data_IF_641436252325
#
_entry.id   IF_641436252325
#
_cell.length_a   1.000
_cell.length_b   1.000
_cell.length_c   1.000
_cell.angle_alpha   90.00
_cell.angle_beta   90.00
_cell.angle_gamma   90.00
#
_symmetry.space_group_name_H-M   'P 1'
#
loop_
_entity.id
_entity.type
_entity.pdbx_description
1 polymer ?
#
# COMPACT_ATOMS: atom_id res chain seq x y z
N UNK A 1 1.29 -11.39 -12.88
CA UNK A 1 3.00 -11.55 -11.97
C UNK A 1 3.82 -9.97 -11.58
N UNK A 2 4.11 -9.27 -12.75
CA UNK A 2 4.89 -8.10 -12.46
C UNK A 2 4.44 -6.97 -11.46
N UNK A 3 3.24 -6.51 -11.08
CA UNK A 3 2.30 -6.26 -10.14
C UNK A 3 2.60 -6.67 -8.76
N UNK A 4 2.77 -7.93 -8.77
CA UNK A 4 3.53 -8.23 -7.23
C UNK A 4 4.83 -8.41 -6.96
N UNK A 5 5.61 -7.70 -7.95
CA UNK A 5 7.12 -7.58 -7.64
C UNK A 5 7.25 -6.84 -7.43
N UNK A 6 6.76 -5.28 -7.87
CA UNK A 6 7.15 -4.04 -7.38
C UNK A 6 6.27 -3.66 -5.77
N UNK A 7 4.96 -4.15 -5.38
CA UNK A 7 4.76 -4.37 -4.50
C UNK A 7 5.95 -4.88 -3.52
N UNK A 8 6.24 -6.47 -3.50
CA UNK A 8 7.12 -7.07 -3.01
C UNK A 8 8.54 -6.61 -2.68
N UNK A 9 8.81 -5.72 -3.55
CA UNK A 9 10.15 -5.28 -3.42
C UNK A 9 10.00 -3.89 -2.91
N UNK A 10 8.61 -3.09 -2.71
CA UNK A 10 8.80 -2.02 -1.51
C UNK A 10 8.40 -2.35 0.16
N UNK A 11 7.52 -3.26 -0.54
CA UNK A 11 6.79 -3.88 1.23
C UNK A 11 8.57 -4.31 1.73
N UNK A 12 9.31 -4.93 1.15
CA UNK A 12 10.63 -5.74 1.66
C UNK A 12 11.59 -4.32 1.74
N UNK A 13 11.38 -3.12 1.12
CA UNK A 13 12.18 -1.67 1.62
C UNK A 13 11.53 -1.07 3.05
N UNK A 14 10.27 -1.43 3.31
CA UNK A 14 9.69 -0.57 4.10
C UNK A 14 10.34 -0.86 5.41
N UNK A 15 10.82 -1.69 5.72
CA UNK A 15 11.65 -1.60 7.38
C UNK A 15 12.81 -0.84 7.55
N UNK A 16 13.58 -0.55 6.50
CA UNK A 16 14.89 0.15 6.33
C UNK A 16 14.22 1.74 5.93
N UNK A 17 13.37 2.00 4.95
CA UNK A 17 13.28 3.20 3.92
C UNK A 17 12.49 4.02 4.82
N UNK A 18 11.21 3.44 5.99
CA UNK A 18 10.31 4.12 6.87
C UNK A 18 10.98 4.88 7.86
N UNK A 19 11.73 4.09 8.71
CA UNK A 19 12.68 4.66 9.88
C UNK A 19 12.88 5.55 9.43
N UNK A 20 13.62 5.46 8.45
CA UNK A 20 15.14 6.48 7.76
C UNK A 20 14.29 7.60 7.64
N UNK A 21 13.15 7.80 6.88
CA UNK A 21 12.43 8.48 6.59
C UNK A 21 11.75 9.49 7.83
N UNK A 22 11.27 8.96 8.61
CA UNK A 22 10.92 9.43 9.84
C UNK A 22 11.73 9.93 10.56
N UNK A 23 13.10 9.09 10.76
CA UNK A 23 14.21 10.11 11.18
C UNK A 23 14.68 11.53 10.82
N UNK A 24 14.56 11.40 9.80
CA UNK A 24 15.37 12.65 9.53
C UNK A 24 14.11 13.55 8.87
N UNK A 25 12.77 13.35 8.66
CA UNK A 25 11.98 13.99 8.30
C UNK A 25 10.48 14.82 10.25
N UNK A 26 10.63 13.35 11.14
CA UNK A 26 9.77 13.82 12.04
C UNK A 26 10.60 13.69 13.53
N UNK A 27 12.08 13.36 13.54
CA UNK A 27 12.67 13.34 14.98
C UNK A 27 12.71 14.51 15.40
N UNK A 28 12.74 15.92 14.94
CA UNK A 28 12.24 17.38 15.37
C UNK A 28 11.09 17.02 16.51
N UNK A 29 9.95 16.64 16.19
CA UNK A 29 8.82 16.74 16.69
C UNK A 29 8.45 15.58 17.37
N UNK A 30 9.17 14.30 17.25
CA UNK A 30 8.76 13.32 17.54
C UNK A 30 10.25 12.38 17.92
N UNK A 31 10.24 11.99 19.16
CA UNK A 31 11.06 11.31 19.56
C UNK A 31 11.31 9.92 18.65
N UNK A 32 11.83 9.63 17.46
CA UNK A 32 11.82 8.36 16.72
C UNK A 32 13.10 7.36 17.33
N UNK A 33 12.83 6.18 17.38
CA UNK A 33 13.94 5.04 17.45
C UNK A 33 13.79 4.51 16.21
N UNK A 34 14.79 4.71 15.41
CA UNK A 34 14.49 4.09 13.93
C UNK A 34 15.02 2.26 13.93
N UNK A 35 16.10 2.01 15.25
CA UNK A 35 15.96 0.37 15.47
C UNK A 35 15.05 -0.65 15.89
N UNK A 36 13.51 0.33 16.95
CA UNK A 36 12.87 -0.56 17.16
C UNK A 36 11.81 -0.30 16.11
N UNK A 37 11.68 0.90 15.37
CA UNK A 37 10.44 0.64 14.54
C UNK A 37 11.16 -0.07 13.29
N UNK A 38 12.38 -0.24 13.06
CA UNK A 38 12.89 -1.50 12.04
C UNK A 38 11.81 -2.67 12.47
N UNK A 39 12.55 -2.86 13.89
CA UNK A 39 12.02 -4.07 14.24
C UNK A 39 10.61 -4.65 14.24
N UNK A 40 9.58 -3.34 14.57
CA UNK A 40 8.05 -3.72 14.81
C UNK A 40 7.40 -3.68 13.06
N UNK A 41 8.28 -2.86 12.19
CA UNK A 41 7.48 -2.98 10.67
C UNK A 41 8.31 -4.51 9.84
N UNK A 42 9.55 -5.28 10.69
CA UNK A 42 9.98 -6.19 10.03
C UNK A 42 8.92 -7.26 11.01
N UNK A 43 8.64 -7.51 12.02
CA UNK A 43 7.17 -8.25 12.86
C UNK A 43 5.84 -7.87 12.41
N UNK A 44 5.40 -6.98 11.96
CA UNK A 44 4.20 -6.82 11.46
C UNK A 44 4.06 -7.04 9.74
N UNK A 45 5.01 -6.79 9.02
CA UNK A 45 5.10 -7.31 7.82
C UNK A 45 5.80 -8.59 7.17
N UNK A 46 7.22 -8.48 7.54
CA UNK A 46 7.63 -10.19 7.64
C UNK A 46 7.38 -11.18 8.08
N UNK A 47 7.16 -11.57 9.13
CA UNK A 47 6.46 -12.34 10.18
C UNK A 47 5.13 -12.89 9.56
N UNK A 48 4.04 -12.15 9.12
CA UNK A 48 2.59 -12.57 8.56
C UNK A 48 2.91 -13.26 7.35
N UNK A 49 3.78 -12.38 6.76
CA UNK A 49 4.09 -13.34 5.46
C UNK A 49 4.68 -14.80 5.13
N UNK A 50 5.81 -14.67 6.33
CA UNK A 50 6.23 -15.73 6.11
C UNK A 50 5.78 -16.98 6.74
N UNK A 51 4.96 -16.77 7.88
CA UNK A 51 3.63 -17.52 8.53
C UNK A 51 2.77 -18.06 7.47
N UNK A 52 2.38 -17.07 6.46
CA UNK A 52 1.64 -17.30 5.54
C UNK A 52 1.92 -18.35 4.39
N UNK A 53 3.33 -18.32 4.05
CA UNK A 53 3.89 -19.05 3.15
C UNK A 53 4.01 -20.42 3.83
N UNK A 54 4.60 -20.84 4.91
CA UNK A 54 4.83 -22.03 5.86
C UNK A 54 3.36 -22.54 6.22
N UNK A 55 2.41 -22.00 6.39
CA UNK A 55 0.91 -22.29 6.87
C UNK A 55 0.43 -22.94 4.87
N UNK A 56 0.44 -22.16 4.05
CA UNK A 56 0.31 -22.28 2.78
C UNK A 56 0.94 -23.58 2.35
N UNK A 57 2.04 -24.17 2.59
CA UNK A 57 3.02 -25.36 2.14
C UNK A 57 2.43 -26.26 3.37
N UNK A 58 2.13 -26.38 4.55
CA UNK A 58 1.41 -27.54 5.08
C UNK A 58 0.29 -28.17 5.34
N UNK A 59 -0.79 -26.43 4.73
CA UNK A 59 -2.31 -27.04 4.69
C UNK A 59 -2.90 -27.25 3.65
N UNK A 60 -1.87 -26.84 2.52
CA UNK A 60 -2.56 -26.98 1.04
C UNK A 60 -3.20 -26.64 0.63
N UNK A 61 -3.27 -26.37 -1.19
CA UNK A 61 -4.09 -25.16 -1.58
C UNK A 61 -5.40 -24.88 -1.29
N UNK A 62 -5.93 -26.56 -1.25
CA UNK A 62 -7.68 -26.38 -1.05
C UNK A 62 -7.97 -25.91 0.01
N UNK A 63 -7.51 -26.46 1.53
CA UNK A 63 -7.87 -25.64 2.60
C UNK A 63 -7.38 -24.16 2.52
N UNK A 64 -6.36 -23.95 2.02
CA UNK A 64 -6.24 -21.88 2.05
C UNK A 64 -6.86 -21.52 0.88
N UNK A 65 -7.55 -22.00 0.01
CA UNK A 65 -8.23 -21.68 -0.48
C UNK A 65 -9.63 -20.79 -0.31
N UNK A 66 -10.22 -21.89 0.92
CA UNK A 66 -11.48 -21.39 1.60
C UNK A 66 -11.11 -20.21 2.47
N UNK A 67 -9.50 -20.46 3.49
CA UNK A 67 -9.37 -19.33 4.32
C UNK A 67 -9.09 -18.08 3.55
N UNK A 68 -8.41 -18.19 2.77
CA UNK A 68 -8.61 -16.87 2.21
C UNK A 68 -9.89 -16.34 1.61
N UNK A 69 -10.90 -17.03 1.44
CA UNK A 69 -11.78 -16.17 0.73
C UNK A 69 -12.78 -15.21 1.85
N UNK A 70 -12.13 -15.71 3.22
CA UNK A 70 -12.60 -15.00 4.21
C UNK A 70 -11.48 -14.04 5.10
N UNK A 71 -10.54 -14.01 4.75
CA UNK A 71 -9.37 -13.13 5.06
C UNK A 71 -9.83 -11.67 4.69
N UNK A 72 -10.18 -10.92 3.44
CA UNK A 72 -10.80 -9.75 3.31
C UNK A 72 -11.82 -8.87 4.05
N UNK A 73 -12.32 -9.29 4.54
CA UNK A 73 -13.56 -9.67 5.68
C UNK A 73 -13.38 -9.17 6.72
N UNK A 74 -12.53 -9.86 7.50
CA UNK A 74 -11.96 -9.84 8.71
C UNK A 74 -10.61 -8.58 8.77
N UNK A 75 -9.91 -8.22 7.16
CA UNK A 75 -9.17 -8.00 7.10
C UNK A 75 -9.78 -6.17 7.44
N UNK A 76 -10.94 -6.34 6.71
CA UNK A 76 -11.68 -5.08 6.53
C UNK A 76 -12.41 -4.65 7.68
N UNK A 77 -12.70 -5.78 8.76
CA UNK A 77 -13.50 -5.34 9.55
C UNK A 77 -12.59 -4.43 10.94
N UNK A 78 -11.08 -5.37 10.92
CA UNK A 78 -10.13 -4.89 11.96
C UNK A 78 -9.50 -3.36 11.46
N UNK A 79 -9.38 -3.18 9.98
CA UNK A 79 -9.53 -1.75 10.28
C UNK A 79 -10.28 -0.88 10.81
N UNK A 80 -11.53 -1.38 10.44
CA UNK A 80 -12.66 -0.58 10.58
C UNK A 80 -12.94 0.00 12.22
N UNK A 81 -12.83 -1.23 12.80
CA UNK A 81 -12.64 -1.72 14.39
C UNK A 81 -11.53 -0.38 14.99
N UNK A 82 -10.18 -0.55 13.96
CA UNK A 82 -8.90 0.17 14.83
C UNK A 82 -8.86 1.70 14.28
N UNK A 83 -9.80 2.18 13.38
CA UNK A 83 -9.72 3.61 12.78
C UNK A 83 -10.84 4.15 13.65
N UNK A 84 -12.26 3.16 13.97
CA UNK A 84 -12.99 3.87 14.86
C UNK A 84 -12.50 4.01 16.30
N UNK A 85 -11.73 3.26 16.97
CA UNK A 85 -10.76 3.59 18.11
C UNK A 85 -9.94 4.29 18.26
N UNK A 86 -9.14 4.96 16.93
CA UNK A 86 -8.10 6.19 16.98
C UNK A 86 -8.75 7.23 16.95
N UNK A 87 -10.31 7.18 15.93
CA UNK A 87 -11.35 8.73 15.89
C UNK A 87 -12.14 9.29 17.27
N UNK A 88 -12.63 7.73 18.22
CA UNK A 88 -12.60 7.63 19.52
C UNK A 88 -11.91 8.84 20.39
N UNK A 89 -10.63 8.03 20.28
CA UNK A 89 -9.45 8.00 21.53
C UNK A 89 -9.27 9.62 20.44
N UNK A 90 -9.43 10.48 19.72
CA UNK A 90 -8.63 11.78 19.21
C UNK A 90 -9.70 12.49 18.71
N UNK A 91 -11.28 12.78 19.13
CA UNK A 91 -12.22 13.02 18.60
C UNK A 91 -12.28 14.90 18.68
N UNK A 92 -11.84 15.15 19.81
CA UNK A 92 -11.30 16.33 20.31
C UNK A 92 -10.39 17.17 18.98
N UNK A 93 -9.30 16.84 18.86
CA UNK A 93 -8.63 17.02 17.99
C UNK A 93 -9.13 16.99 16.40
N UNK A 94 -9.92 15.51 15.97
CA UNK A 94 -10.55 15.76 14.82
C UNK A 94 -11.66 16.59 14.94
N UNK A 95 -12.51 17.49 15.79
CA UNK A 95 -13.67 18.86 15.69
C UNK A 95 -12.28 19.66 15.85
N UNK A 96 -11.16 19.73 16.00
CA UNK A 96 -10.75 21.41 15.68
C UNK A 96 -9.70 21.54 14.58
N UNK A 97 -9.11 20.40 13.96
CA UNK A 97 -7.95 19.94 12.95
C UNK A 97 -8.47 19.39 11.82
N UNK A 98 -9.34 18.67 11.65
CA UNK A 98 -10.11 17.50 10.61
C UNK A 98 -10.08 17.86 9.42
N UNK A 99 -10.46 18.80 9.32
CA UNK A 99 -10.46 19.72 8.04
C UNK A 99 -9.42 19.78 7.27
N UNK A 100 -8.15 19.87 8.12
CA UNK A 100 -7.09 19.87 8.01
C UNK A 100 -6.38 18.83 7.59
N UNK A 101 -6.70 18.30 8.73
CA UNK A 101 -5.79 16.52 8.05
C UNK A 101 -6.70 16.01 6.66
N UNK A 102 -8.14 16.16 6.55
CA UNK A 102 -8.74 15.35 5.61
C UNK A 102 -8.14 16.40 4.15
N UNK A 103 -8.00 17.39 4.18
CA UNK A 103 -7.32 17.97 3.21
C UNK A 103 -5.89 17.64 2.83
N UNK A 104 -5.22 17.25 3.62
CA UNK A 104 -3.67 16.89 3.94
C UNK A 104 -3.70 15.45 2.90
N UNK A 105 -4.72 14.59 3.66
CA UNK A 105 -4.54 13.41 3.37
C UNK A 105 -5.29 13.45 2.17
N UNK A 106 -6.13 14.14 1.64
CA UNK A 106 -6.40 14.10 -0.14
C UNK A 106 -5.49 14.69 -0.84
N UNK A 107 -4.54 15.70 -1.09
CA UNK A 107 -3.47 16.33 -1.03
C UNK A 107 -2.78 15.28 -1.26
N UNK A 108 -2.43 14.77 -0.11
CA UNK A 108 -0.93 13.36 -0.26
C UNK A 108 -1.24 12.32 -1.49
N UNK A 109 -2.64 12.23 -1.53
CA UNK A 109 -2.98 10.59 -2.28
C UNK A 109 -2.99 10.95 -3.61
N UNK A 110 -3.67 12.58 -3.74
CA UNK A 110 -3.73 12.89 -5.40
C UNK A 110 -1.90 13.59 -5.74
N UNK A 111 -1.46 13.52 -4.75
CA UNK A 111 0.00 14.47 -5.54
C UNK A 111 0.81 12.62 -5.34
N UNK A 112 0.44 12.32 -4.38
CA UNK A 112 0.89 10.06 -4.85
C UNK A 112 0.75 9.63 -5.93
N UNK A 113 -0.75 9.70 -6.04
CA UNK A 113 -0.94 9.22 -7.92
C UNK A 113 -0.44 9.82 -8.87
N UNK A 114 -0.55 11.19 -8.76
CA UNK A 114 0.48 12.08 -9.71
C UNK A 114 1.30 11.75 -10.38
N UNK A 115 2.49 11.64 -8.86
CA UNK A 115 3.76 10.84 -9.48
C UNK A 115 4.27 9.55 -9.70
N UNK A 116 3.26 8.66 -9.34
CA UNK A 116 2.96 7.37 -9.93
C UNK A 116 3.21 7.49 -11.44
N UNK A 117 2.01 8.49 -11.49
CA UNK A 117 1.19 8.66 -13.10
C UNK A 117 2.80 9.20 -14.04
N UNK A 118 3.47 10.14 -13.45
CA UNK A 118 4.24 10.40 -13.99
C UNK A 118 5.42 9.82 -14.04
N UNK A 119 6.05 8.87 -13.32
CA UNK A 119 7.10 7.68 -12.99
C UNK A 119 7.19 6.98 -14.39
N UNK A 120 5.96 6.37 -14.05
CA UNK A 120 5.08 4.88 -15.64
C UNK A 120 5.75 6.05 -16.74
N UNK A 121 5.40 7.42 -17.11
CA UNK A 121 5.28 7.95 -17.74
C UNK A 121 6.54 8.20 -18.66
N UNK A 122 7.60 9.05 -17.63
CA UNK A 122 8.70 8.75 -17.76
C UNK A 122 9.59 7.35 -18.12
N UNK A 123 9.21 6.07 -17.25
CA UNK A 123 9.64 5.02 -17.87
C UNK A 123 9.20 4.25 -19.05
N UNK A 124 8.47 5.60 -19.80
CA UNK A 124 7.90 4.74 -21.15
C UNK A 124 7.01 3.51 -21.14
N UNK A 125 6.21 3.40 -19.63
CA UNK A 125 5.18 1.97 -19.63
C UNK A 125 4.11 2.44 -20.55
N UNK A 126 3.35 1.51 -20.30
CA UNK A 126 1.96 2.15 -21.29
C UNK A 126 0.93 2.03 -20.36
N UNK A 127 -0.22 2.78 -20.84
CA UNK A 127 -1.55 3.19 -20.05
C UNK A 127 -2.10 2.43 -19.30
N UNK A 128 -2.24 1.39 -19.56
CA UNK A 128 -2.55 0.40 -18.28
C UNK A 128 -1.65 0.26 -16.75
N UNK A 129 -0.11 0.17 -16.99
CA UNK A 129 1.09 -0.09 -16.60
C UNK A 129 1.39 1.41 -15.43
N UNK A 130 0.67 2.57 -16.12
CA UNK A 130 0.72 3.82 -15.47
C UNK A 130 -0.58 4.06 -14.55
N UNK A 131 -1.46 3.67 -14.77
CA UNK A 131 -2.71 3.34 -13.82
C UNK A 131 -2.66 2.76 -12.80
N UNK A 132 -2.08 1.68 -13.06
CA UNK A 132 -1.48 0.66 -11.68
C UNK A 132 -0.25 1.67 -10.94
N UNK A 133 1.07 2.13 -11.03
CA UNK A 133 1.79 2.69 -10.73
C UNK A 133 1.06 4.23 -10.29
N UNK A 134 0.40 5.06 -11.01
CA UNK A 134 -0.51 5.84 -9.64
C UNK A 134 -1.59 5.56 -8.69
N UNK A 135 -1.91 4.17 -8.86
CA UNK A 135 -2.45 3.60 -7.47
C UNK A 135 -1.62 2.84 -6.57
N UNK A 136 -0.39 2.39 -6.89
CA UNK A 136 0.12 1.81 -6.02
C UNK A 136 0.86 2.80 -5.15
N UNK A 137 1.61 4.07 -6.18
CA UNK A 137 2.04 5.22 -5.06
C UNK A 137 1.34 5.55 -4.37
N UNK A 138 0.20 6.68 -4.92
CA UNK A 138 -1.27 7.08 -3.92
C UNK A 138 -1.46 6.60 -2.94
N UNK A 139 -1.92 4.82 -3.34
CA UNK A 139 -2.69 4.27 -2.10
C UNK A 139 -1.43 3.44 -0.67
N UNK A 140 -1.25 4.56 0.22
CA UNK A 140 -0.70 3.63 1.02
C UNK A 140 -1.76 3.00 2.34
N UNK A 141 -0.09 2.17 2.77
CA UNK A 141 -0.78 1.48 4.05
C UNK A 141 -1.16 1.88 5.10
N UNK A 142 -2.52 2.40 5.35
CA UNK A 142 -2.53 2.85 6.39
C UNK A 142 -2.51 2.42 7.80
N UNK A 143 -3.41 0.85 7.30
CA UNK A 143 -2.99 -0.17 8.68
C UNK A 143 -2.09 0.08 9.27
N UNK A 144 -0.88 -0.26 8.32
CA UNK A 144 0.61 -0.25 9.46
C UNK A 144 0.55 1.28 9.87
N UNK A 145 0.32 2.39 9.13
CA UNK A 145 1.06 3.66 9.81
C UNK A 145 0.00 3.78 11.39
N UNK A 146 -0.79 3.19 11.56
CA UNK A 146 -1.90 3.08 12.47
C UNK A 146 -1.09 2.82 13.16
N UNK A 147 -1.09 1.27 13.25
CA UNK A 147 -0.31 0.09 13.85
C UNK A 147 0.98 0.93 14.76
N UNK A 148 1.61 1.36 13.75
CA UNK A 148 3.19 2.14 13.71
C UNK A 148 2.87 3.48 14.55
N UNK A 149 2.12 4.30 14.53
CA UNK A 149 1.86 5.31 15.15
C UNK A 149 1.18 5.42 16.62
N UNK A 150 0.14 4.30 16.91
CA UNK A 150 -0.26 3.80 17.72
C UNK A 150 0.68 3.45 18.88
N UNK A 151 2.07 2.58 18.50
CA UNK A 151 2.74 1.65 19.30
C UNK A 151 3.69 2.45 19.50
N UNK A 152 4.70 3.37 18.84
CA UNK A 152 5.67 4.32 19.22
C UNK A 152 5.55 5.82 19.41
N UNK A 153 4.44 6.19 19.17
CA UNK A 153 4.13 7.42 19.48
C UNK A 153 2.87 7.44 20.65
N UNK A 154 2.73 6.53 21.52
CA UNK A 154 1.19 6.10 22.34
C UNK A 154 1.70 6.97 23.29
N UNK A 155 2.28 8.29 24.29
CA UNK A 155 2.02 9.29 24.57
C UNK A 155 1.26 10.72 23.45
N UNK A 156 1.38 10.63 22.41
CA UNK A 156 0.86 11.71 21.10
C UNK A 156 -0.12 11.41 20.36
N UNK A 157 -1.34 10.31 20.79
CA UNK A 157 -1.93 9.51 20.18
C UNK A 157 -2.80 10.19 18.73
N UNK A 158 -2.58 11.80 18.79
CA UNK A 158 -2.89 12.40 17.87
C UNK A 158 -2.34 12.13 16.54
N UNK A 159 -1.15 12.13 16.81
CA UNK A 159 -0.02 11.09 15.08
C UNK A 159 -0.61 10.03 14.27
N UNK A 160 -1.60 9.41 14.99
CA UNK A 160 -2.20 7.98 14.26
C UNK A 160 -3.80 8.56 13.58
N UNK A 161 -4.01 9.79 13.77
CA UNK A 161 -5.50 10.49 13.33
C UNK A 161 -5.22 10.70 11.70
N UNK A 162 -4.17 11.21 11.21
CA UNK A 162 -3.89 11.24 9.78
C UNK A 162 -4.10 9.83 8.75
N UNK A 163 -3.34 9.12 9.53
CA UNK A 163 -3.30 7.60 8.61
C UNK A 163 -4.69 6.70 9.32
N UNK A 164 -5.57 7.17 10.13
CA UNK A 164 -6.73 6.96 10.25
C UNK A 164 -8.11 7.15 9.40
N UNK A 165 -7.99 8.57 9.28
CA UNK A 165 -8.29 9.46 7.76
C UNK A 165 -8.06 8.82 6.80
N UNK A 166 -6.75 8.77 6.51
CA UNK A 166 -6.05 7.35 4.61
C UNK A 166 -7.10 6.74 4.71
N UNK A 167 -7.49 5.90 5.60
CA UNK A 167 -8.17 4.49 5.45
C UNK A 167 -9.10 4.82 5.44
N UNK A 168 -10.37 5.80 5.45
CA UNK A 168 -10.95 6.13 5.17
C UNK A 168 -11.55 6.78 3.58
N UNK A 169 -10.40 7.59 3.31
CA UNK A 169 -10.02 8.03 2.18
C UNK A 169 -10.19 7.44 1.17
N UNK A 170 -9.00 6.16 1.51
CA UNK A 170 -8.85 5.80 0.46
C UNK A 170 -10.12 4.48 -0.28
N UNK A 171 -10.77 3.98 1.27
CA UNK A 171 -11.42 3.42 0.80
C UNK A 171 -12.87 3.86 -0.18
N UNK A 172 -13.09 5.34 -0.10
CA UNK A 172 -13.92 6.11 -1.05
C UNK A 172 -13.50 6.70 -2.34
N UNK A 173 -12.44 7.24 -2.20
CA UNK A 173 -11.43 7.87 -2.87
C UNK A 173 -11.07 7.00 -4.67
N UNK A 174 -10.61 6.38 -3.83
CA UNK A 174 -9.72 4.88 -4.92
C UNK A 174 -10.99 4.06 -5.84
N UNK A 175 -12.00 3.68 -5.19
CA UNK A 175 -13.15 3.23 -6.28
C UNK A 175 -13.68 4.23 -7.63
N UNK A 176 -13.80 5.42 -6.68
CA UNK A 176 -14.04 6.43 -7.68
C UNK A 176 -13.41 6.43 -8.71
N UNK A 177 -11.83 6.77 -8.28
CA UNK A 177 -10.96 7.49 -9.56
C UNK A 177 -10.45 6.36 -10.18
N UNK A 178 -10.87 5.12 -9.75
CA UNK A 178 -10.57 3.38 -10.72
C UNK A 178 -11.74 3.87 -11.77
N UNK A 179 -13.01 4.07 -11.34
CA UNK A 179 -13.94 4.21 -12.16
C UNK A 179 -13.91 5.25 -13.28
N UNK A 180 -13.51 6.06 -12.78
CA UNK A 180 -13.37 7.62 -13.89
C UNK A 180 -11.97 6.85 -14.63
N UNK A 181 -10.75 6.55 -14.01
CA UNK A 181 -9.68 6.29 -15.42
C UNK A 181 -9.69 4.77 -15.83
N UNK A 182 -11.04 3.91 -15.66
CA UNK A 182 -11.07 2.75 -16.14
C UNK A 182 -11.81 3.27 -17.74
N UNK A 183 -11.95 4.31 -17.81
CA UNK A 183 -12.46 5.27 -19.21
C UNK A 183 -11.28 5.43 -19.88
N UNK A 184 -10.66 5.59 -19.65
CA UNK A 184 -9.49 5.85 -20.46
C UNK A 184 -9.10 4.88 -21.29
N UNK A 185 -8.84 4.76 -22.52
CA UNK A 185 -8.68 3.42 -23.27
C UNK A 185 -7.48 4.09 -23.86
N UNK A 186 -6.68 2.97 -24.54
CA UNK A 186 -5.43 2.90 -25.09
C UNK A 186 -5.35 2.82 -26.58
N UNK A 187 -6.39 4.62 -27.24
CA UNK A 187 -6.20 4.97 -28.45
C UNK A 187 -4.97 4.98 -29.22
N UNK A 188 -3.96 3.24 -29.39
CA UNK A 188 -3.64 3.20 -30.64
C UNK A 188 -1.63 3.51 -29.74
N UNK A 189 -1.52 3.61 -28.61
CA UNK A 189 -0.48 3.37 -27.96
C UNK A 189 0.54 2.00 -28.24
N UNK A 190 1.62 2.56 -29.04
CA UNK A 190 2.55 1.72 -29.56
C UNK A 190 2.89 1.12 -28.39
N UNK A 191 3.35 -0.70 -28.54
CA UNK A 191 3.52 -1.24 -27.30
C UNK A 191 4.88 -0.95 -26.97
N UNK A 192 5.08 -0.44 -25.56
CA UNK A 192 6.34 -0.21 -25.09
C UNK A 192 7.28 -0.81 -24.86
N UNK A 193 8.53 -0.17 -24.61
CA UNK A 193 9.62 -1.76 -24.31
C UNK A 193 9.41 -2.21 -23.53
N UNK A 194 9.12 -2.07 -22.39
CA UNK A 194 8.31 -3.24 -21.42
C UNK A 194 7.32 -3.80 -21.85
N UNK A 195 6.61 -3.66 -22.75
CA UNK A 195 5.53 -4.88 -22.84
C UNK A 195 6.24 -5.92 -24.02
N UNK A 196 7.20 -5.45 -24.92
CA UNK A 196 6.97 -6.51 -25.99
C UNK A 196 8.57 -7.29 -24.58
N UNK A 197 9.18 -6.61 -24.18
CA UNK A 197 9.78 -7.77 -23.40
C UNK A 197 8.88 -8.95 -22.42
N UNK A 198 8.31 -8.21 -22.06
CA UNK A 198 7.12 -9.00 -21.23
C UNK A 198 6.40 -9.96 -22.39
N UNK A 199 6.34 -9.49 -23.09
CA UNK A 199 5.50 -10.56 -24.51
C UNK A 199 6.94 -11.86 -24.65
N UNK A 200 7.96 -11.21 -24.63
CA UNK A 200 9.08 -12.14 -25.28
C UNK A 200 9.11 -13.38 -24.19
N UNK A 201 9.22 -13.04 -23.18
CA UNK A 201 9.14 -13.45 -22.33
C UNK A 201 8.10 -14.57 -21.91
N UNK A 202 7.25 -14.29 -21.89
CA UNK A 202 5.84 -14.98 -21.75
C UNK A 202 5.65 -16.19 -23.03
N UNK A 203 6.28 -15.86 -23.83
CA UNK A 203 6.46 -16.56 -25.25
C UNK A 203 7.26 -18.08 -24.97
N UNK A 204 8.52 -17.49 -24.56
CA UNK A 204 9.69 -18.39 -24.44
C UNK A 204 9.22 -19.32 -23.52
N UNK A 205 8.64 -18.58 -22.10
CA UNK A 205 8.12 -19.46 -20.71
C UNK A 205 6.85 -20.66 -21.55
N UNK A 206 5.45 -20.31 -22.51
CA UNK A 206 5.12 -20.87 -22.94
C UNK A 206 5.77 -22.01 -24.12
N UNK A 207 6.67 -21.57 -24.67
CA UNK A 207 7.55 -22.65 -25.43
C UNK A 207 8.04 -23.46 -25.00
N UNK A 208 8.47 -23.59 -23.41
CA UNK A 208 9.51 -24.41 -22.97
C UNK A 208 8.77 -24.98 -22.17
N UNK A 209 7.27 -24.38 -21.57
CA UNK A 209 6.08 -25.82 -21.23
C UNK A 209 5.49 -26.65 -22.51
N UNK A 210 5.62 -26.46 -23.08
CA UNK A 210 5.08 -27.32 -25.04
C UNK A 210 5.73 -28.22 -25.19
N UNK A 211 7.51 -27.85 -25.06
CA UNK A 211 8.50 -28.74 -24.81
C UNK A 211 8.54 -29.69 -23.90
N UNK A 212 7.85 -29.80 -22.87
CA UNK A 212 8.50 -30.71 -21.53
C UNK A 212 6.96 -31.62 -21.33
#
# INVERSE_FOLDING_TARGET
GRRLTVTSCTTLLAPIVTPALMYVFANQWLAIDPASMFLSIVQMILLPIAAGVVIHKLAGDKNVEKCVAALPIVSVGAIVVIAAAVVAATRAQLLNVGLLIFAAVAVQNAVGMLLGWCAGRFMGMSLSKRKTLAFEVGMQNSGLAVALATLHFAAAPATALPAAVAALWHNVASPAVASWVQKWRDAGEKESFFDRIEREVQESKTAKRSAA
#
